data_IF_874842416028
#
_entry.id   IF_874842416028
#
_cell.length_a   1.000
_cell.length_b   1.000
_cell.length_c   1.000
_cell.angle_alpha   90.00
_cell.angle_beta   90.00
_cell.angle_gamma   90.00
#
_symmetry.space_group_name_H-M   'P 1'
#
loop_
_entity.id
_entity.type
_entity.pdbx_description
1 polymer ?
#
# COMPACT_ATOMS: atom_id res chain seq x y z
N UNK A 1 -39.64 51.29 12.29
CA UNK A 1 -38.36 51.09 11.90
C UNK A 1 -37.81 49.96 11.87
N UNK A 2 -38.25 48.53 10.93
CA UNK A 2 -37.53 46.97 11.34
C UNK A 2 -36.65 46.82 10.44
N UNK A 3 -35.43 46.94 10.93
CA UNK A 3 -34.02 46.34 10.10
C UNK A 3 -33.88 45.06 10.24
N UNK A 4 -33.89 44.39 9.40
CA UNK A 4 -33.75 42.76 9.06
C UNK A 4 -32.38 42.67 8.82
N UNK A 5 -31.18 41.96 9.74
CA UNK A 5 -30.37 41.47 9.09
C UNK A 5 -30.37 40.26 8.53
N UNK A 6 -29.81 40.42 7.31
CA UNK A 6 -29.34 39.19 6.55
C UNK A 6 -28.38 38.56 6.77
N UNK A 7 -28.24 37.25 7.38
CA UNK A 7 -26.76 36.32 7.67
C UNK A 7 -27.02 35.48 6.38
N UNK A 8 -25.37 35.98 5.79
CA UNK A 8 -24.94 35.51 4.96
C UNK A 8 -24.54 34.27 5.31
N UNK A 9 -24.94 32.81 5.22
CA UNK A 9 -24.14 31.67 5.62
C UNK A 9 -23.31 31.44 4.23
N UNK A 10 -22.12 31.81 4.57
CA UNK A 10 -21.04 30.96 4.00
C UNK A 10 -20.76 29.65 4.13
N UNK A 11 -21.59 28.80 3.05
CA UNK A 11 -21.11 27.29 2.86
C UNK A 11 -19.46 26.97 2.30
N UNK A 12 -19.06 27.04 2.88
CA UNK A 12 -17.77 26.57 2.75
C UNK A 12 -17.81 25.09 2.13
N UNK A 13 -18.13 25.23 0.42
CA UNK A 13 -17.89 24.16 -0.05
C UNK A 13 -16.47 23.73 -0.54
N UNK A 14 -16.53 22.72 0.55
CA UNK A 14 -14.67 21.81 0.25
C UNK A 14 -14.71 21.09 -1.24
N UNK A 15 -14.10 21.72 -2.01
CA UNK A 15 -13.39 21.21 -3.23
C UNK A 15 -12.85 19.96 -2.82
N UNK A 16 -13.67 18.78 -2.90
CA UNK A 16 -12.84 17.56 -3.18
C UNK A 16 -12.62 17.47 -4.79
N UNK A 17 -11.16 17.19 -5.04
CA UNK A 17 -10.99 16.86 -6.37
C UNK A 17 -12.32 15.71 -6.93
N UNK A 18 -12.39 15.63 -7.70
CA UNK A 18 -13.53 14.79 -8.65
C UNK A 18 -12.08 13.46 -8.75
N UNK A 19 -12.66 12.26 -8.25
CA UNK A 19 -12.23 11.45 -8.48
C UNK A 19 -12.29 10.81 -10.09
N UNK A 20 -11.03 10.83 -10.47
CA UNK A 20 -11.25 10.41 -11.55
C UNK A 20 -11.56 8.95 -11.97
N UNK A 21 -11.89 8.29 -12.98
CA UNK A 21 -12.22 6.96 -12.83
C UNK A 21 -11.03 6.70 -13.51
N UNK A 22 -10.69 5.25 -13.70
CA UNK A 22 -9.46 4.55 -14.43
C UNK A 22 -9.87 4.52 -15.69
N UNK A 23 -8.18 4.40 -16.18
CA UNK A 23 -8.57 3.84 -17.62
C UNK A 23 -8.78 2.64 -18.34
N UNK A 24 -8.78 1.81 -17.54
CA UNK A 24 -8.95 0.48 -17.83
C UNK A 24 -9.39 -0.47 -16.63
N UNK A 25 -9.88 -1.30 -16.63
CA UNK A 25 -9.85 -2.53 -15.70
C UNK A 25 -9.17 -3.84 -15.97
N UNK A 26 -8.40 -4.16 -15.16
CA UNK A 26 -7.19 -5.20 -15.66
C UNK A 26 -8.05 -6.50 -15.81
N UNK A 27 -7.80 -7.29 -17.17
CA UNK A 27 -8.70 -8.48 -17.62
C UNK A 27 -8.49 -10.00 -16.93
N UNK A 28 -7.99 -9.80 -16.03
CA UNK A 28 -7.55 -10.61 -15.14
C UNK A 28 -8.80 -10.46 -13.98
N UNK A 29 -9.08 -11.89 -13.72
CA UNK A 29 -10.09 -12.33 -12.18
C UNK A 29 -9.83 -13.19 -11.42
N UNK A 30 -9.66 -13.02 -10.11
CA UNK A 30 -9.12 -13.55 -9.04
C UNK A 30 -10.31 -14.07 -8.58
N UNK A 31 -10.90 -15.44 -8.33
CA UNK A 31 -11.80 -15.82 -7.30
C UNK A 31 -11.59 -15.69 -6.21
N UNK A 32 -12.33 -15.00 -5.19
CA UNK A 32 -12.22 -14.93 -3.56
C UNK A 32 -13.47 -15.54 -2.74
N UNK A 33 -13.19 -15.54 -1.58
CA UNK A 33 -14.46 -16.07 -1.28
C UNK A 33 -15.80 -15.16 -1.33
N UNK A 34 -15.71 -13.95 -1.19
CA UNK A 34 -16.56 -13.08 -1.02
C UNK A 34 -16.44 -12.14 -1.95
N UNK A 35 -16.25 -12.50 -3.31
CA UNK A 35 -16.10 -11.99 -4.47
C UNK A 35 -15.50 -12.24 -5.73
N UNK A 36 -15.18 -11.58 -6.71
CA UNK A 36 -13.93 -11.31 -7.75
C UNK A 36 -13.21 -10.14 -7.58
N UNK A 37 -11.82 -10.23 -7.90
CA UNK A 37 -10.58 -9.27 -7.61
C UNK A 37 -10.35 -9.20 -8.86
N UNK A 38 -10.50 -7.81 -9.54
CA UNK A 38 -9.60 -7.27 -10.82
C UNK A 38 -8.29 -7.84 -10.52
N UNK A 39 -7.48 -8.17 -11.59
CA UNK A 39 -6.33 -8.50 -11.15
C UNK A 39 -5.57 -8.50 -12.69
N UNK A 40 -4.26 -8.13 -12.94
CA UNK A 40 -3.47 -7.80 -13.97
C UNK A 40 -2.48 -9.19 -13.29
N UNK A 41 -2.57 -9.96 -14.38
CA UNK A 41 -1.01 -10.72 -14.06
C UNK A 41 -0.59 -11.57 -15.07
N UNK A 42 1.01 -10.83 -15.45
CA UNK A 42 2.06 -11.27 -16.58
C UNK A 42 1.98 -12.80 -16.74
N UNK A 43 2.70 -12.93 -17.45
CA UNK A 43 3.07 -13.92 -18.39
C UNK A 43 3.46 -15.51 -17.16
N UNK A 44 3.17 -15.98 -17.42
CA UNK A 44 3.63 -17.33 -16.08
C UNK A 44 4.89 -18.11 -16.50
N UNK A 45 5.95 -17.85 -15.95
CA UNK A 45 7.11 -18.87 -16.86
C UNK A 45 7.00 -20.01 -16.22
N UNK A 46 8.21 -20.86 -16.99
CA UNK A 46 8.14 -22.08 -17.12
C UNK A 46 7.99 -22.93 -15.62
N UNK A 47 9.08 -21.86 -14.53
CA UNK A 47 9.23 -22.07 -13.45
C UNK A 47 9.36 -20.95 -12.81
N UNK A 48 8.02 -21.17 -11.64
CA UNK A 48 7.71 -20.03 -10.66
C UNK A 48 8.61 -19.98 -9.76
N UNK A 49 9.67 -19.36 -9.32
CA UNK A 49 10.50 -19.38 -8.14
C UNK A 49 9.90 -17.72 -7.00
N UNK A 50 9.62 -16.73 -7.84
CA UNK A 50 8.95 -15.48 -7.26
C UNK A 50 7.64 -15.47 -7.65
N UNK A 51 7.22 -14.64 -6.79
CA UNK A 51 5.85 -13.99 -7.11
C UNK A 51 5.69 -12.82 -6.57
N UNK A 52 6.15 -11.77 -7.85
CA UNK A 52 5.56 -10.59 -7.55
C UNK A 52 4.42 -9.77 -7.04
N UNK A 53 4.17 -9.42 -6.10
CA UNK A 53 2.99 -8.74 -6.10
C UNK A 53 3.15 -7.42 -5.84
N UNK A 54 2.53 -6.17 -6.96
CA UNK A 54 2.60 -5.23 -7.00
C UNK A 54 1.43 -4.08 -6.78
N UNK A 55 1.56 -3.64 -5.99
CA UNK A 55 0.19 -2.57 -5.56
C UNK A 55 0.06 -1.40 -6.21
N UNK A 56 -0.82 -0.35 -6.98
CA UNK A 56 -1.16 0.58 -7.81
C UNK A 56 -0.88 1.70 -6.80
N UNK A 57 -0.59 3.16 -6.91
CA UNK A 57 -1.26 4.10 -6.55
C UNK A 57 -2.58 4.61 -6.19
N UNK A 58 -3.02 5.58 -6.06
CA UNK A 58 -4.69 6.46 -6.00
C UNK A 58 -5.13 6.53 -7.01
N UNK A 59 -4.51 6.09 -8.48
CA UNK A 59 -5.03 6.24 -9.59
C UNK A 59 -5.21 5.07 -10.45
N UNK A 60 -4.70 3.71 -9.09
CA UNK A 60 -5.86 2.48 -9.59
C UNK A 60 -5.31 1.68 -11.01
N UNK A 61 -4.47 2.47 -11.42
CA UNK A 61 -3.57 2.37 -13.11
C UNK A 61 -3.09 0.68 -12.71
N UNK A 62 -3.19 -0.57 -11.96
CA UNK A 62 -3.09 -1.91 -12.17
C UNK A 62 -2.01 -2.43 -13.23
N UNK A 63 -2.75 -2.18 -14.24
CA UNK A 63 -1.87 -2.44 -15.77
C UNK A 63 -0.65 -1.93 -16.05
N UNK A 64 -0.36 -0.39 -15.64
CA UNK A 64 0.60 0.38 -15.47
C UNK A 64 1.83 0.11 -14.68
N UNK A 65 1.36 -0.61 -12.93
CA UNK A 65 2.50 -1.06 -12.44
C UNK A 65 2.79 -2.77 -12.30
N UNK A 66 1.77 -3.34 -13.51
CA UNK A 66 2.22 -4.77 -13.89
C UNK A 66 3.32 -4.40 -14.58
N UNK A 67 2.98 -3.91 -15.58
CA UNK A 67 4.11 -3.27 -16.80
C UNK A 67 5.55 -2.97 -16.13
N UNK A 68 5.74 -1.70 -15.15
CA UNK A 68 6.54 -1.47 -14.44
C UNK A 68 7.40 -2.82 -13.73
N UNK A 69 6.29 -3.41 -13.46
CA UNK A 69 7.14 -4.86 -12.38
C UNK A 69 7.84 -5.43 -13.21
N UNK A 70 7.47 -6.10 -14.37
CA UNK A 70 7.49 -6.73 -15.35
C UNK A 70 9.15 -6.49 -16.06
N UNK A 71 9.26 -4.94 -16.32
CA UNK A 71 10.38 -4.21 -17.07
C UNK A 71 11.45 -4.33 -15.98
N UNK A 72 11.07 -4.29 -14.62
CA UNK A 72 12.15 -4.24 -13.37
C UNK A 72 12.64 -6.06 -13.18
N UNK A 73 12.11 -7.15 -13.95
CA UNK A 73 11.96 -8.04 -13.75
C UNK A 73 12.71 -8.23 -14.98
N UNK A 74 12.75 -7.85 -15.93
CA UNK A 74 13.58 -7.83 -17.50
C UNK A 74 14.85 -7.45 -17.11
N UNK A 75 15.28 -6.29 -16.43
CA UNK A 75 16.62 -5.41 -16.19
C UNK A 75 17.17 -6.40 -15.45
N UNK A 76 16.33 -7.17 -14.35
CA UNK A 76 17.39 -7.57 -13.56
C UNK A 76 17.22 -9.20 -13.90
N UNK A 77 17.05 -9.76 -15.00
CA UNK A 77 17.44 -10.90 -15.88
C UNK A 77 16.68 -11.88 -14.86
N UNK A 78 15.66 -11.52 -14.25
CA UNK A 78 14.67 -12.40 -13.14
C UNK A 78 12.85 -12.88 -13.93
N UNK A 79 12.49 -12.46 -15.09
CA UNK A 79 11.45 -13.12 -15.56
C UNK A 79 11.26 -14.24 -16.26
N UNK A 80 12.29 -14.87 -16.32
CA UNK A 80 12.71 -16.13 -16.78
C UNK A 80 11.81 -17.35 -14.89
N UNK A 81 11.60 -17.09 -14.03
CA UNK A 81 11.10 -17.13 -12.69
C UNK A 81 10.33 -16.37 -11.72
N UNK A 82 9.99 -15.23 -12.01
CA UNK A 82 9.26 -14.03 -11.40
C UNK A 82 7.61 -14.34 -12.14
N UNK A 83 7.09 -14.57 -11.72
CA UNK A 83 5.42 -14.19 -12.01
C UNK A 83 4.72 -12.66 -11.05
N UNK A 84 4.58 -11.79 -12.12
CA UNK A 84 4.19 -10.29 -11.68
C UNK A 84 1.89 -10.91 -11.36
N UNK A 85 2.06 -10.26 -10.45
CA UNK A 85 0.66 -10.25 -10.07
C UNK A 85 0.50 -8.82 -9.57
N UNK A 86 -0.59 -7.88 -10.16
CA UNK A 86 -1.45 -6.30 -9.66
C UNK A 86 -2.86 -6.82 -9.42
N UNK A 87 -3.15 -6.57 -8.44
CA UNK A 87 -4.68 -6.25 -7.80
C UNK A 87 -4.89 -5.08 -8.15
N UNK A 88 -6.05 -5.30 -8.27
CA UNK A 88 -6.90 -3.88 -8.64
C UNK A 88 -7.73 -3.13 -7.63
N UNK A 89 -7.98 -2.69 -6.91
CA UNK A 89 -8.88 -2.16 -6.20
C UNK A 89 -9.43 -0.96 -6.75
N UNK A 90 -10.63 -1.49 -6.96
CA UNK A 90 -11.65 -0.59 -7.98
C UNK A 90 -12.84 0.23 -7.11
N UNK A 91 -12.93 1.12 -7.15
CA UNK A 91 -13.87 1.99 -6.62
C UNK A 91 -15.21 2.45 -7.58
N UNK A 92 -16.35 2.62 -6.92
CA UNK A 92 -17.90 3.15 -7.97
C UNK A 92 -17.61 4.05 -9.04
N UNK A 93 -16.44 4.63 -8.93
CA UNK A 93 -15.88 5.64 -10.43
C UNK A 93 -15.61 5.03 -11.57
N UNK A 94 -14.87 3.91 -10.72
CA UNK A 94 -14.47 2.89 -12.02
C UNK A 94 -15.31 2.07 -12.65
N UNK A 95 -16.28 1.51 -12.03
CA UNK A 95 -17.42 0.43 -12.17
C UNK A 95 -18.31 1.16 -12.91
N UNK A 96 -18.42 2.49 -12.71
CA UNK A 96 -19.83 3.10 -13.35
C UNK A 96 -19.40 3.57 -15.00
N UNK A 97 -17.84 3.90 -14.99
CA UNK A 97 -17.42 4.04 -16.23
C UNK A 97 -17.11 2.92 -17.17
N UNK A 98 -16.71 1.60 -16.24
CA UNK A 98 -16.27 0.64 -17.46
C UNK A 98 -17.09 -0.67 -16.60
N UNK A 99 -18.28 -1.28 -17.30
CA UNK A 99 -18.97 -2.21 -16.82
C UNK A 99 -18.01 -3.42 -16.22
N UNK A 100 -18.79 -4.32 -14.82
CA UNK A 100 -18.04 -5.25 -14.53
C UNK A 100 -19.38 -6.33 -14.71
N UNK A 101 -18.91 -6.97 -14.07
CA UNK A 101 -20.03 -8.40 -12.85
C UNK A 101 -20.27 -7.87 -12.13
N UNK A 102 -21.41 -7.64 -11.35
CA UNK A 102 -22.12 -7.30 -9.92
C UNK A 102 -20.91 -8.23 -8.86
N UNK A 103 -20.44 -9.46 -9.42
CA UNK A 103 -19.23 -10.07 -8.29
C UNK A 103 -18.23 -9.33 -8.21
N UNK A 104 -17.71 -8.31 -9.19
CA UNK A 104 -16.33 -7.57 -8.65
C UNK A 104 -16.34 -7.10 -7.48
N UNK A 105 -15.48 -6.93 -6.60
CA UNK A 105 -15.20 -6.40 -5.80
C UNK A 105 -15.06 -4.78 -6.03
N UNK A 106 -15.53 -3.92 -5.55
CA UNK A 106 -15.58 -2.50 -5.31
C UNK A 106 -15.63 -1.56 -3.88
N UNK A 107 -15.05 -0.44 -3.86
CA UNK A 107 -14.95 -0.27 -2.38
C UNK A 107 -15.14 1.70 -2.59
N UNK A 108 -15.26 2.22 -1.46
CA UNK A 108 -15.72 3.29 -1.70
C UNK A 108 -14.91 3.96 -1.47
N UNK A 109 -14.69 5.24 -2.58
CA UNK A 109 -13.09 5.93 -2.73
C UNK A 109 -11.58 5.51 -2.55
N UNK A 110 -11.25 5.85 -1.82
CA UNK A 110 -9.89 5.61 -0.97
C UNK A 110 -9.76 4.35 0.02
N UNK A 111 -10.69 4.08 0.04
CA UNK A 111 -10.69 3.44 1.91
C UNK A 111 -9.87 2.00 1.38
N UNK A 112 -9.69 1.44 0.49
CA UNK A 112 -8.86 0.37 0.18
C UNK A 112 -7.31 0.36 0.81
N UNK A 113 -7.19 1.78 0.65
CA UNK A 113 -5.35 1.97 1.12
C UNK A 113 -5.25 1.65 2.67
N UNK A 114 -6.33 1.52 3.10
CA UNK A 114 -6.53 1.79 5.03
C UNK A 114 -7.22 0.62 5.25
N UNK A 115 -7.37 -0.86 4.70
CA UNK A 115 -8.23 -1.87 5.55
C UNK A 115 -9.35 -1.90 5.25
N UNK A 116 -9.95 -0.74 4.50
CA UNK A 116 -11.64 -0.68 4.38
C UNK A 116 -12.20 -2.18 4.07
N UNK A 117 -13.62 -1.74 4.37
CA UNK A 117 -14.75 -3.23 3.41
C UNK A 117 -15.12 -2.62 2.15
N UNK A 118 -15.10 -3.30 1.19
CA UNK A 118 -15.70 -3.54 0.26
C UNK A 118 -17.27 -2.87 0.35
N UNK A 119 -17.45 -3.09 -0.59
CA UNK A 119 -19.07 -1.87 -0.84
C UNK A 119 -20.24 -3.18 -1.52
N UNK A 120 -19.11 -3.92 -2.57
CA UNK A 120 -19.91 -4.52 -3.27
C UNK A 120 -19.05 -5.61 -3.57
N UNK A 121 -19.43 -7.05 -3.90
CA UNK A 121 -20.57 -7.58 -3.67
C UNK A 121 -20.83 -7.86 -2.29
N UNK A 122 -20.01 -8.11 -1.51
CA UNK A 122 -19.91 -8.12 -0.05
C UNK A 122 -18.84 -7.48 0.42
N UNK A 123 -19.02 -7.33 2.02
CA UNK A 123 -18.00 -6.33 2.65
C UNK A 123 -16.96 -7.59 2.69
N UNK A 124 -15.52 -7.14 2.15
CA UNK A 124 -14.47 -7.94 2.48
C UNK A 124 -13.54 -6.68 2.58
N UNK A 125 -12.66 -6.88 3.73
CA UNK A 125 -11.63 -6.23 3.84
C UNK A 125 -10.43 -6.35 2.83
N UNK A 126 -10.13 -5.05 2.43
CA UNK A 126 -8.88 -4.97 1.34
C UNK A 126 -7.57 -5.62 1.86
N UNK A 127 -7.67 -5.78 2.66
CA UNK A 127 -6.45 -6.56 3.64
C UNK A 127 -6.55 -8.06 3.69
N UNK A 128 -7.75 -8.71 3.76
CA UNK A 128 -8.77 -9.95 3.95
C UNK A 128 -8.26 -10.41 2.49
N UNK A 129 -8.47 -9.54 1.41
CA UNK A 129 -8.14 -10.09 0.16
C UNK A 129 -6.88 -10.23 -0.57
N UNK A 130 -5.86 -9.53 0.45
CA UNK A 130 -4.31 -9.75 -0.13
C UNK A 130 -4.26 -10.74 0.61
N UNK A 131 -4.55 -11.67 2.04
CA UNK A 131 -4.57 -12.87 2.64
C UNK A 131 -4.94 -14.10 1.66
N UNK A 132 -6.00 -13.59 0.85
CA UNK A 132 -6.41 -14.61 0.21
C UNK A 132 -5.80 -15.06 -1.28
N UNK A 133 -5.18 -14.38 -1.43
CA UNK A 133 -4.38 -13.83 -2.90
C UNK A 133 -3.28 -14.55 -2.31
N UNK A 134 -2.48 -13.87 -1.55
CA UNK A 134 -1.33 -14.44 -0.69
C UNK A 134 -1.15 -16.07 -0.32
N UNK A 135 -2.25 -16.46 0.43
CA UNK A 135 -2.43 -17.69 1.20
C UNK A 135 -2.02 -18.55 -0.05
N UNK A 136 -2.84 -18.67 -0.95
CA UNK A 136 -3.04 -19.33 -2.29
C UNK A 136 -1.12 -19.80 -3.06
N UNK A 137 -0.56 -19.01 -2.69
CA UNK A 137 1.05 -18.81 -3.17
C UNK A 137 1.80 -19.94 -2.30
N UNK A 138 1.28 -20.95 -1.10
CA UNK A 138 1.41 -21.53 -0.53
C UNK A 138 1.09 -23.01 -0.48
N UNK A 139 0.20 -22.78 -1.83
CA UNK A 139 -0.38 -24.04 -2.42
C UNK A 139 1.15 -24.89 -3.15
N UNK A 140 1.39 -25.96 -2.62
CA UNK A 140 2.57 -26.36 -3.66
C UNK A 140 2.02 -27.61 -4.60
N UNK A 141 1.21 -27.43 -4.85
CA UNK A 141 0.53 -27.98 -6.13
C UNK A 141 -0.02 -27.68 -7.22
N UNK A 142 0.04 -26.05 -6.66
CA UNK A 142 0.01 -25.02 -7.77
C UNK A 142 1.37 -24.19 -7.55
N UNK A 143 2.13 -24.27 -6.71
CA UNK A 143 3.51 -23.06 -6.67
C UNK A 143 4.11 -23.78 -6.07
N UNK A 144 4.84 -25.37 -7.15
CA UNK A 144 5.52 -26.09 -6.44
C UNK A 144 7.23 -25.82 -6.16
N UNK A 145 7.42 -25.04 -6.67
CA UNK A 145 8.78 -23.88 -6.80
C UNK A 145 8.97 -22.57 -6.05
N UNK A 146 8.00 -22.03 -5.96
CA UNK A 146 7.84 -20.61 -5.11
C UNK A 146 8.61 -20.91 -3.85
N UNK A 147 9.78 -20.06 -3.77
CA UNK A 147 10.50 -19.31 -2.53
C UNK A 147 10.29 -18.18 -1.74
N UNK A 148 10.19 -17.45 -2.86
CA UNK A 148 10.01 -15.49 -2.60
C UNK A 148 8.80 -15.27 -2.69
N UNK A 149 7.82 -14.44 -2.06
CA UNK A 149 6.88 -13.88 -1.95
C UNK A 149 7.36 -12.09 -1.83
N UNK A 150 7.34 -10.91 -2.87
CA UNK A 150 7.59 -9.75 -2.67
C UNK A 150 6.30 -9.01 -2.52
N UNK A 151 6.17 -8.20 -1.81
CA UNK A 151 4.62 -7.40 -1.90
C UNK A 151 5.41 -6.06 -1.79
N UNK A 152 5.41 -5.06 -2.99
CA UNK A 152 5.60 -4.12 -3.33
C UNK A 152 4.49 -2.95 -3.60
N UNK A 153 4.37 -1.88 -3.24
CA UNK A 153 3.82 -0.61 -3.19
C UNK A 153 4.33 0.54 -3.89
N UNK A 154 3.92 1.56 -4.58
CA UNK A 154 4.46 3.09 -4.74
C UNK A 154 3.32 3.57 -4.21
N UNK A 155 3.78 4.75 -3.79
CA UNK A 155 2.35 5.87 -3.13
C UNK A 155 1.27 5.50 -2.15
N UNK A 156 0.10 5.24 -2.87
CA UNK A 156 -1.23 4.84 -2.08
C UNK A 156 -0.79 3.45 -2.39
N UNK A 157 -0.21 2.56 -2.93
CA UNK A 157 0.09 1.40 -2.81
C UNK A 157 0.87 0.87 -2.33
N UNK A 158 1.96 1.68 -1.42
CA UNK A 158 2.78 1.80 -0.38
C UNK A 158 2.16 1.73 0.51
N UNK A 159 1.33 3.14 1.02
CA UNK A 159 0.43 2.59 2.20
C UNK A 159 -0.61 1.24 2.29
N UNK A 160 -0.98 0.65 1.22
CA UNK A 160 -1.18 -0.48 1.26
C UNK A 160 -0.32 -0.86 2.65
N UNK A 161 0.88 -1.30 1.23
CA UNK A 161 1.90 -2.51 1.83
C UNK A 161 2.35 -2.18 3.40
N UNK A 162 2.68 -1.02 4.09
CA UNK A 162 3.34 -0.58 4.95
C UNK A 162 2.10 -1.06 5.91
N UNK A 163 0.83 -0.53 5.98
CA UNK A 163 -0.19 -0.86 6.58
C UNK A 163 -0.43 -2.64 7.04
N UNK A 164 -0.52 -3.14 5.50
CA UNK A 164 -0.81 -4.80 5.75
C UNK A 164 -0.03 -5.45 6.27
N UNK A 165 1.64 -4.79 6.25
CA UNK A 165 2.81 -5.20 6.94
C UNK A 165 2.34 -5.53 8.31
N UNK A 166 1.77 -3.93 8.72
CA UNK A 166 1.41 -3.94 10.52
C UNK A 166 0.41 -4.76 10.94
N UNK A 167 -0.87 -4.91 9.83
CA UNK A 167 -1.68 -5.30 10.31
C UNK A 167 -2.17 -7.07 9.82
N UNK A 168 -1.23 -7.30 9.10
CA UNK A 168 -1.73 -8.71 8.62
C UNK A 168 -1.62 -9.84 9.79
N UNK A 169 -2.31 -10.72 9.41
CA UNK A 169 -2.05 -11.98 10.14
C UNK A 169 -0.85 -13.10 9.16
N UNK A 170 -0.56 -13.96 10.39
CA UNK A 170 0.73 -15.00 9.94
C UNK A 170 0.04 -15.66 8.81
N UNK A 171 0.77 -16.11 7.70
CA UNK A 171 0.70 -16.79 6.55
C UNK A 171 0.95 -18.35 6.95
N UNK A 172 0.36 -18.87 7.70
CA UNK A 172 0.58 -20.16 8.56
C UNK A 172 1.12 -21.59 6.55
N UNK A 173 0.40 -21.05 5.98
CA UNK A 173 0.86 -21.84 4.43
C UNK A 173 2.25 -21.78 3.88
N UNK A 174 2.52 -20.33 3.68
CA UNK A 174 3.67 -19.92 3.34
C UNK A 174 5.06 -20.15 4.25
N UNK A 175 4.32 -20.00 5.59
CA UNK A 175 6.01 -20.65 6.52
C UNK A 175 5.83 -22.09 6.74
N UNK A 176 4.89 -22.97 6.48
CA UNK A 176 4.98 -24.28 6.42
C UNK A 176 5.31 -24.85 4.78
N UNK A 177 5.10 -23.87 3.99
CA UNK A 177 6.08 -23.69 2.27
C UNK A 177 7.53 -23.38 2.71
N UNK A 178 8.40 -22.93 3.53
CA UNK A 178 9.13 -22.19 4.01
C UNK A 178 9.54 -21.07 2.65
N UNK A 179 8.24 -20.29 2.20
CA UNK A 179 8.16 -19.11 1.45
C UNK A 179 8.63 -17.92 2.04
N UNK A 180 9.94 -17.58 1.68
CA UNK A 180 10.00 -16.14 2.61
C UNK A 180 9.20 -14.66 1.91
N UNK A 181 8.91 -14.39 2.79
CA UNK A 181 8.03 -12.69 2.30
C UNK A 181 8.69 -11.47 2.59
N UNK A 182 9.05 -11.19 1.14
CA UNK A 182 9.36 -9.06 1.63
C UNK A 182 8.29 -8.36 1.23
N UNK A 183 8.47 -7.19 1.80
CA UNK A 183 8.07 -5.92 1.95
C UNK A 183 8.49 -4.61 1.24
N UNK A 184 8.08 -3.93 0.21
CA UNK A 184 8.94 -3.03 -0.24
C UNK A 184 7.83 -1.71 -0.43
N UNK A 185 8.10 -0.87 0.68
CA UNK A 185 7.48 0.21 0.70
C UNK A 185 7.78 1.84 -0.11
N UNK A 186 7.24 2.10 -1.29
CA UNK A 186 8.33 3.01 -2.15
C UNK A 186 7.17 4.36 -2.62
N UNK A 187 7.81 5.31 -1.62
CA UNK A 187 7.24 6.68 -1.29
C UNK A 187 6.06 6.90 -0.96
N UNK A 188 5.43 6.17 0.44
CA UNK A 188 3.93 6.73 0.80
C UNK A 188 3.80 7.64 0.82
N UNK A 189 2.97 8.27 1.06
CA UNK A 189 2.24 9.92 1.24
C UNK A 189 2.41 9.70 2.86
N UNK A 190 2.17 8.56 3.95
CA UNK A 190 2.11 8.64 5.37
C UNK A 190 2.44 6.99 5.71
N UNK A 191 2.70 7.17 7.24
CA UNK A 191 3.10 5.80 7.81
C UNK A 191 1.92 5.80 9.21
N UNK A 192 1.48 4.55 9.39
CA UNK A 192 1.47 4.55 10.90
C UNK A 192 2.28 4.58 12.03
N UNK A 193 1.60 4.68 12.51
CA UNK A 193 3.27 4.95 14.37
C UNK A 193 2.73 4.41 14.77
N UNK A 194 3.22 3.62 16.34
CA UNK A 194 3.28 2.69 17.06
C UNK A 194 2.73 3.53 18.30
N UNK A 195 3.24 4.91 18.55
CA UNK A 195 3.22 5.38 19.63
C UNK A 195 2.82 6.65 19.25
N UNK A 196 2.37 7.61 20.16
CA UNK A 196 2.49 9.22 19.99
C UNK A 196 3.09 10.21 19.38
N UNK A 197 4.47 9.67 19.58
CA UNK A 197 5.66 10.56 18.92
C UNK A 197 5.78 10.79 17.46
N UNK A 198 5.54 12.23 17.27
CA UNK A 198 5.85 12.48 15.80
C UNK A 198 7.41 13.23 15.48
N UNK A 199 7.71 13.23 14.22
CA UNK A 199 9.32 13.92 14.45
C UNK A 199 9.01 15.80 14.32
N UNK A 200 8.05 15.89 13.77
CA UNK A 200 7.08 17.50 13.86
C UNK A 200 6.37 17.79 14.83
N UNK A 201 6.93 18.91 15.35
CA UNK A 201 5.88 19.32 16.51
C UNK A 201 4.39 20.09 15.62
N UNK A 202 3.66 19.86 16.36
CA UNK A 202 2.23 19.77 16.01
C UNK A 202 1.55 20.80 17.69
N UNK A 203 0.44 21.17 17.06
CA UNK A 203 -0.99 20.99 18.32
C UNK A 203 -1.46 19.79 18.34
N UNK A 204 -1.61 19.27 19.20
CA UNK A 204 -2.65 18.06 19.36
C UNK A 204 -3.92 18.70 19.60
N UNK A 205 -4.44 19.74 19.77
CA UNK A 205 -5.97 20.31 19.77
C UNK A 205 -6.25 20.90 17.96
N UNK A 206 -5.43 21.08 17.58
CA UNK A 206 -5.81 21.00 16.05
C UNK A 206 -5.27 19.72 15.11
N UNK A 207 -5.41 19.06 15.81
CA UNK A 207 -5.14 17.84 15.22
C UNK A 207 -5.38 16.30 15.98
N UNK A 208 -6.60 16.38 16.11
CA UNK A 208 -6.91 15.29 17.50
C UNK A 208 -6.82 14.23 16.79
N UNK A 209 -7.24 13.69 15.32
CA UNK A 209 -6.80 13.06 15.43
C UNK A 209 -5.24 11.95 14.51
N UNK A 210 -4.55 12.63 15.00
CA UNK A 210 -2.89 12.48 14.66
C UNK A 210 -2.36 10.54 14.81
N UNK A 211 -3.20 10.09 15.69
CA UNK A 211 -2.81 8.62 16.32
C UNK A 211 -3.96 8.45 15.73
N UNK A 212 -4.74 8.34 15.27
CA UNK A 212 -5.86 7.60 14.35
C UNK A 212 -5.84 6.82 13.77
N UNK A 213 -5.64 5.65 13.31
CA UNK A 213 -5.92 4.78 11.82
C UNK A 213 -6.43 5.76 10.54
N UNK A 214 -5.77 5.80 9.95
CA UNK A 214 -4.36 5.36 9.30
C UNK A 214 -3.00 5.65 9.64
N UNK A 215 -3.00 6.74 10.50
CA UNK A 215 -1.65 7.41 11.01
C UNK A 215 -1.18 6.42 12.30
N UNK A 216 -1.99 6.13 13.10
CA UNK A 216 -1.54 5.21 14.11
C UNK A 216 -2.35 4.52 14.78
N UNK A 217 -2.23 3.91 15.74
CA UNK A 217 -3.18 2.48 16.13
C UNK A 217 -4.09 2.90 16.95
N UNK A 218 -4.64 3.99 16.76
CA UNK A 218 -6.11 4.10 17.49
C UNK A 218 -7.30 3.75 16.61
N UNK A 219 -8.64 3.50 16.91
CA UNK A 219 -9.28 3.32 16.19
C UNK A 219 -9.41 2.45 14.81
N UNK A 220 -8.37 1.35 15.49
CA UNK A 220 -7.78 0.38 14.22
C UNK A 220 -9.43 -0.46 13.73
N UNK A 221 -9.08 -0.73 12.44
CA UNK A 221 -10.06 -1.03 11.26
C UNK A 221 -10.53 -2.63 12.03
N UNK A 222 -11.70 -3.24 11.44
CA UNK A 222 -12.08 -4.49 11.68
C UNK A 222 -11.12 -5.74 11.60
N UNK A 223 -10.52 -5.94 10.68
CA UNK A 223 -9.58 -6.89 10.21
C UNK A 223 -8.27 -6.98 11.08
N UNK A 224 -8.00 -5.61 12.22
CA UNK A 224 -7.01 -5.61 12.59
C UNK A 224 -7.68 -6.36 14.42
N UNK A 225 -9.19 -7.07 14.82
CA UNK A 225 -9.76 -7.18 15.69
C UNK A 225 -8.99 -8.23 16.26
N UNK A 226 -9.12 -8.16 18.05
CA UNK A 226 -8.70 -9.33 18.60
C UNK A 226 -6.77 -9.04 19.16
N UNK A 227 -5.85 -8.07 18.19
CA UNK A 227 -4.81 -8.10 18.75
C UNK A 227 -4.69 -6.69 19.11
N UNK A 228 -3.88 -6.35 20.07
CA UNK A 228 -3.33 -5.36 20.67
C UNK A 228 -2.10 -4.48 19.85
N UNK A 229 -2.01 -3.20 20.04
CA UNK A 229 -0.82 -2.14 19.10
C UNK A 229 0.47 -3.28 19.46
N UNK A 230 1.03 -3.44 20.89
CA UNK A 230 2.34 -4.03 21.25
C UNK A 230 2.53 -5.38 20.32
N UNK A 231 1.46 -6.24 20.08
CA UNK A 231 1.23 -7.35 19.57
C UNK A 231 1.64 -6.93 17.99
N UNK A 232 1.13 -6.08 17.65
CA UNK A 232 1.26 -5.56 16.03
C UNK A 232 2.61 -5.38 15.73
N UNK A 233 3.03 -4.13 16.56
CA UNK A 233 4.36 -3.55 16.82
C UNK A 233 5.36 -4.80 16.70
N UNK A 234 5.53 -5.87 17.56
CA UNK A 234 6.32 -6.52 17.79
C UNK A 234 6.42 -7.90 16.44
N UNK A 235 5.36 -8.54 15.66
CA UNK A 235 5.25 -8.85 14.35
C UNK A 235 5.75 -7.90 13.28
N UNK A 236 5.39 -6.76 13.14
CA UNK A 236 5.99 -5.71 12.55
C UNK A 236 7.61 -5.75 12.02
N UNK A 237 8.14 -5.22 13.20
CA UNK A 237 9.60 -5.50 13.56
C UNK A 237 10.24 -6.19 12.99
N UNK A 238 9.84 -7.59 12.99
CA UNK A 238 10.41 -9.12 12.52
C UNK A 238 9.92 -8.98 11.23
N UNK A 239 9.35 -8.27 10.21
CA UNK A 239 9.09 -8.65 9.45
C UNK A 239 10.37 -8.33 8.01
N UNK A 240 10.67 -8.66 7.37
CA UNK A 240 12.04 -8.11 6.02
C UNK A 240 10.87 -6.96 5.27
N UNK A 241 11.43 -6.08 5.90
CA UNK A 241 10.55 -4.80 5.18
C UNK A 241 11.44 -3.46 4.84
N UNK A 242 11.63 -3.11 3.41
CA UNK A 242 12.51 -1.90 2.68
C UNK A 242 11.63 -0.67 2.41
N UNK A 243 12.21 0.08 3.04
CA UNK A 243 11.60 1.55 2.48
C UNK A 243 12.84 1.81 1.72
N UNK A 244 11.67 2.16 0.37
CA UNK A 244 12.41 2.65 -1.20
C UNK A 244 11.88 4.20 -1.05
N UNK A 245 13.02 5.00 -1.09
CA UNK A 245 12.38 6.22 -1.16
C UNK A 245 13.06 7.16 -2.56
N UNK A 246 12.84 7.89 -3.40
CA UNK A 246 13.32 8.99 -4.09
C UNK A 246 13.79 10.09 -3.88
N UNK A 247 15.49 9.83 -4.22
CA UNK A 247 15.54 11.48 -3.13
C UNK A 247 15.07 12.70 -4.29
N UNK A 248 14.43 12.78 -5.20
CA UNK A 248 14.04 13.93 -5.53
C UNK A 248 12.04 13.54 -5.22
N UNK A 249 11.67 12.91 -4.10
CA UNK A 249 10.54 13.21 -3.78
C UNK A 249 10.23 14.30 -2.77
N UNK A 250 10.57 15.28 -2.91
CA UNK A 250 11.09 16.37 -1.69
C UNK A 250 9.62 17.98 -1.99
N UNK A 251 8.59 17.91 -2.97
CA UNK A 251 7.88 18.80 -3.46
C UNK A 251 6.77 18.62 -2.15
N UNK A 252 6.90 19.51 -1.11
CA UNK A 252 5.73 19.52 -0.06
C UNK A 252 4.26 19.80 -0.66
N UNK A 253 4.28 20.20 -1.98
CA UNK A 253 2.84 20.58 -2.66
C UNK A 253 2.53 20.19 -3.58
N UNK A 254 3.33 18.98 -3.95
CA UNK A 254 2.92 17.76 -5.05
C UNK A 254 0.95 17.54 -4.85
N UNK A 255 0.58 17.34 -5.99
CA UNK A 255 -0.88 17.33 -5.89
C UNK A 255 -1.94 16.12 -4.94
N UNK A 256 -0.68 14.86 -5.16
CA UNK A 256 -1.32 13.71 -4.60
C UNK A 256 -0.23 13.13 -2.99
N UNK A 257 0.05 14.75 -3.02
CA UNK A 257 0.98 15.01 -1.46
C UNK A 257 -0.69 14.59 0.03
N UNK A 258 -0.60 13.51 0.90
CA UNK A 258 -1.06 13.80 1.69
C UNK A 258 -1.00 15.03 2.76
N UNK A 259 -2.01 15.89 2.73
CA UNK A 259 -1.71 17.83 3.57
C UNK A 259 -2.33 17.46 4.50
N UNK A 260 -3.11 16.67 4.98
CA UNK A 260 -3.41 16.58 6.41
C UNK A 260 -3.19 17.18 7.49
N UNK A 261 -2.99 17.61 8.63
CA UNK A 261 -2.24 17.92 9.81
C UNK A 261 -1.52 16.65 10.63
N UNK A 262 -2.28 15.27 10.29
CA UNK A 262 -1.49 14.45 10.63
C UNK A 262 -0.41 13.61 10.12
N UNK A 263 -0.23 13.66 8.85
CA UNK A 263 0.91 13.60 7.40
C UNK A 263 1.72 14.83 7.57
N UNK A 264 1.17 15.81 8.18
CA UNK A 264 2.29 16.72 8.24
C UNK A 264 3.14 16.82 9.73
N UNK A 265 2.37 16.56 10.53
CA UNK A 265 3.07 15.88 11.61
C UNK A 265 4.60 14.66 11.36
N UNK A 266 4.59 14.01 10.06
CA UNK A 266 5.49 12.92 9.83
C UNK A 266 6.30 13.89 9.12
N UNK A 267 6.39 14.62 8.66
CA UNK A 267 7.03 15.70 7.74
C UNK A 267 6.60 16.80 6.34
N UNK A 268 7.17 17.32 6.22
CA UNK A 268 7.08 18.63 4.88
C UNK A 268 6.56 17.26 3.84
N UNK A 269 7.78 16.07 3.40
CA UNK A 269 7.22 15.84 1.99
C UNK A 269 7.43 14.25 2.30
N UNK A 270 7.77 13.17 1.20
CA UNK A 270 7.53 11.58 0.88
C UNK A 270 8.99 11.27 1.92
N UNK A 271 9.56 11.86 1.08
CA UNK A 271 11.39 11.67 1.41
C UNK A 271 11.31 11.96 2.94
N UNK A 272 11.25 13.22 3.71
CA UNK A 272 11.13 13.41 4.65
C UNK A 272 10.44 12.45 5.67
N UNK A 273 9.07 12.16 5.58
CA UNK A 273 8.34 11.24 5.89
C UNK A 273 8.85 9.96 6.44
N UNK A 274 9.66 9.51 5.38
CA UNK A 274 10.11 8.05 5.09
C UNK A 274 11.58 8.33 6.22
N UNK A 275 12.30 9.24 5.62
CA UNK A 275 13.72 9.10 6.47
C UNK A 275 12.93 9.21 8.16
N UNK A 276 12.34 9.91 8.44
CA UNK A 276 11.99 10.26 10.30
C UNK A 276 10.65 8.70 10.80
N UNK A 277 10.62 8.28 9.53
CA UNK A 277 9.87 6.78 10.00
C UNK A 277 10.74 5.77 10.41
N UNK A 278 11.88 5.59 9.71
CA UNK A 278 12.79 4.79 9.83
C UNK A 278 13.88 5.33 11.05
N UNK A 279 13.65 6.72 11.17
CA UNK A 279 14.76 6.88 12.31
C UNK A 279 13.94 7.04 13.44
N UNK A 280 12.60 6.41 13.35
CA UNK A 280 11.65 6.06 14.54
C UNK A 280 11.63 4.59 15.08
N UNK A 281 11.61 4.02 13.74
CA UNK A 281 12.03 2.57 14.62
C UNK A 281 13.26 2.28 14.70
N UNK A 282 13.93 2.65 14.54
CA UNK A 282 15.99 2.56 15.19
C UNK A 282 15.55 2.79 16.37
N UNK A 283 15.05 4.11 16.84
CA UNK A 283 14.78 4.49 17.53
C UNK A 283 14.41 3.88 18.84
N UNK A 284 13.21 3.01 18.36
CA UNK A 284 12.13 2.46 19.16
C UNK A 284 12.69 0.98 19.33
N UNK A 285 13.30 0.55 18.73
CA UNK A 285 14.51 -0.88 18.45
C UNK A 285 15.62 -1.05 18.11
N UNK A 286 16.55 -0.37 18.63
CA UNK A 286 17.58 -0.61 18.47
C UNK A 286 18.55 -1.75 17.94
N UNK A 287 17.93 -2.78 18.49
CA UNK A 287 18.35 -4.48 18.30
C UNK A 287 16.97 -4.80 17.59
N UNK A 288 17.70 -5.97 16.83
CA UNK A 288 16.33 -6.77 16.16
C UNK A 288 15.33 -6.29 14.94
N UNK A 289 15.66 -4.59 14.72
CA UNK A 289 14.74 -4.62 13.73
C UNK A 289 15.28 -5.16 12.07
N UNK A 290 14.42 -6.09 11.48
CA UNK A 290 14.65 -7.11 10.15
C UNK A 290 14.10 -5.98 8.91
N UNK A 291 14.79 -4.52 9.02
CA UNK A 291 14.31 -3.73 7.74
C UNK A 291 15.31 -2.73 7.84
N UNK A 292 15.29 -2.12 6.48
CA UNK A 292 15.94 -1.43 5.82
C UNK A 292 15.64 -0.23 5.00
N UNK A 293 16.24 0.96 4.94
CA UNK A 293 15.75 2.18 4.43
C UNK A 293 16.85 2.36 3.10
N UNK A 294 16.68 1.98 1.64
CA UNK A 294 17.36 2.40 0.59
C UNK A 294 16.66 3.30 -0.36
N UNK A 295 17.86 4.21 -0.64
CA UNK A 295 17.10 5.56 -1.65
C UNK A 295 17.42 5.55 -2.83
N UNK A 296 16.72 5.78 -3.79
CA UNK A 296 16.69 6.14 -4.95
C UNK A 296 17.96 6.90 -5.80
N UNK A 297 18.40 7.49 -6.35
CA UNK A 297 19.17 8.52 -6.62
C UNK A 297 18.70 9.18 -7.94
N UNK A 298 18.08 10.38 -8.12
CA UNK A 298 17.69 10.82 -8.82
C UNK A 298 15.75 10.78 -9.24
N UNK A 299 15.52 9.85 -8.66
CA UNK A 299 13.72 9.68 -8.50
C UNK A 299 12.82 10.20 -7.72
N UNK A 300 11.72 10.91 -8.64
CA UNK A 300 10.58 11.98 -7.78
C UNK A 300 9.80 10.96 -7.19
N UNK A 301 8.61 11.38 -7.44
CA UNK A 301 7.21 10.67 -7.53
C UNK A 301 6.62 9.77 -8.55
N UNK A 302 7.76 8.73 -8.74
CA UNK A 302 7.72 7.79 -10.12
C UNK A 302 7.42 6.34 -9.92
N UNK A 303 6.68 5.92 -9.73
CA UNK A 303 6.57 3.84 -9.12
C UNK A 303 7.45 3.27 -10.36
N UNK A 304 7.39 3.92 -11.88
CA UNK A 304 8.68 3.45 -12.45
C UNK A 304 9.92 3.44 -12.48
N UNK A 305 10.25 4.33 -12.16
CA UNK A 305 11.73 4.94 -12.17
C UNK A 305 11.95 4.84 -10.67
N UNK A 306 11.36 4.29 -9.58
CA UNK A 306 11.35 3.51 -8.47
C UNK A 306 11.69 1.91 -8.62
N UNK A 307 11.15 1.11 -9.22
CA UNK A 307 11.20 -0.26 -9.12
C UNK A 307 12.04 -0.51 -10.48
N UNK A 308 12.23 0.12 -11.33
CA UNK A 308 13.22 0.05 -12.43
C UNK A 308 14.84 0.47 -12.30
N UNK A 309 14.89 0.93 -11.65
CA UNK A 309 16.40 1.55 -10.90
C UNK A 309 17.08 0.20 -10.50
N UNK A 310 18.49 0.37 -10.41
CA UNK A 310 19.18 -0.10 -9.66
C UNK A 310 18.44 -0.63 -8.31
N UNK A 311 18.64 0.30 -7.91
CA UNK A 311 18.26 -0.13 -5.93
C UNK A 311 16.83 -0.63 -6.30
N UNK A 312 15.79 -0.35 -7.14
CA UNK A 312 14.82 -0.63 -7.02
C UNK A 312 14.52 -2.60 -7.60
N UNK A 313 15.36 -2.42 -8.50
CA UNK A 313 15.52 -4.04 -8.97
C UNK A 313 16.57 -4.70 -7.79
N UNK A 314 17.40 -4.78 -7.43
CA UNK A 314 18.31 -5.07 -6.23
C UNK A 314 17.30 -5.45 -5.05
N UNK A 315 16.04 -4.49 -4.48
CA UNK A 315 15.77 -4.46 -3.34
C UNK A 315 14.05 -5.82 -3.66
N UNK A 316 13.86 -5.67 -5.06
CA UNK A 316 12.63 -6.37 -5.39
C UNK A 316 12.90 -8.15 -5.92
N UNK A 317 14.44 -8.17 -6.17
CA UNK A 317 15.54 -9.25 -6.80
C UNK A 317 15.96 -9.95 -6.00
N UNK A 318 16.79 -9.37 -4.94
CA UNK A 318 17.46 -9.96 -4.20
C UNK A 318 19.13 -9.96 -4.66
N UNK A 319 19.45 -9.08 -6.03
CA UNK A 319 20.72 -9.19 -6.29
C UNK A 319 21.51 -8.00 -6.06
#
# INVERSE_FOLDING_TARGET
>A
MNKWLLALLLTCASTQAAEHGVKEISPGRLLLKEGEMAVGIGPAPAKIERVLIIIHGRLRNAETYRQSAERAADLAGQSANTLVIAPQFLNETDVALHPVADTVLRWQGNDWMAGGLSTAPFALSSYAALDQIIARLGDRRQFPDVKDVVIAGHSGGAQVVQRYALLSHEQPELEAAGVHVRYVIANPSSYAYFDERRPVAFSHAGCPAFNRWKYGLSDLPAYAEGRTPAQLEENYVQRDIVYLLGQQDIDPNHPALDKSCEAKAQGANRLVRGRNYFEFLKRSHPQGLNQQLVEVPGVGHNGDGMFTSPEGQKVLFGQ
#
